data_IF_358629170294
#
_entry.id   IF_358629170294
#
_cell.length_a   1.000
_cell.length_b   1.000
_cell.length_c   1.000
_cell.angle_alpha   90.00
_cell.angle_beta   90.00
_cell.angle_gamma   90.00
#
_symmetry.space_group_name_H-M   'P 1'
#
loop_
_entity.id
_entity.type
_entity.pdbx_description
1 polymer ?
#
# COMPACT_ATOMS: atom_id res chain seq x y z
N UNK A 1 -52.52 21.10 -7.24
CA UNK A 1 -51.78 20.52 -8.34
C UNK A 1 -51.14 19.07 -7.16
N UNK A 2 -52.24 18.14 -7.69
CA UNK A 2 -51.84 16.78 -7.19
C UNK A 2 -50.42 16.14 -7.60
N UNK A 3 -50.21 15.01 -6.08
CA UNK A 3 -48.91 14.82 -6.47
C UNK A 3 -48.46 13.73 -7.53
N UNK A 4 -49.56 13.18 -8.42
CA UNK A 4 -49.50 12.45 -9.72
C UNK A 4 -48.92 13.41 -10.82
N UNK A 5 -49.13 14.57 -10.14
CA UNK A 5 -48.71 15.50 -11.55
C UNK A 5 -47.77 15.73 -11.31
N UNK A 6 -47.15 15.55 -10.51
CA UNK A 6 -45.22 15.93 -10.01
C UNK A 6 -44.55 14.69 -10.36
N UNK A 7 -45.00 13.54 -10.17
CA UNK A 7 -44.33 12.80 -10.49
C UNK A 7 -44.07 11.81 -12.04
N UNK A 8 -45.42 12.49 -12.97
CA UNK A 8 -45.68 12.35 -14.28
C UNK A 8 -44.89 13.54 -14.46
N UNK A 9 -44.54 14.55 -14.58
CA UNK A 9 -43.48 15.59 -14.89
C UNK A 9 -42.28 15.07 -14.61
N UNK A 10 -41.42 14.33 -13.26
CA UNK A 10 -40.47 13.66 -13.45
C UNK A 10 -40.31 12.63 -13.97
N UNK A 11 -41.08 11.62 -14.14
CA UNK A 11 -41.05 10.40 -15.13
C UNK A 11 -40.41 11.15 -16.58
N UNK A 12 -41.11 11.38 -17.16
CA UNK A 12 -40.93 12.51 -18.57
C UNK A 12 -39.67 13.03 -19.03
N UNK A 13 -39.43 13.82 -17.89
CA UNK A 13 -38.12 14.30 -17.85
C UNK A 13 -37.06 13.21 -17.50
N UNK A 14 -36.87 12.07 -16.89
CA UNK A 14 -35.84 10.96 -16.54
C UNK A 14 -36.17 9.58 -18.29
N UNK A 15 -37.46 10.07 -19.11
CA UNK A 15 -37.43 9.07 -20.07
C UNK A 15 -36.42 10.08 -21.17
N UNK A 16 -36.75 11.45 -21.40
CA UNK A 16 -36.12 13.01 -22.04
C UNK A 16 -34.29 12.42 -22.51
N UNK A 17 -34.22 12.30 -20.64
CA UNK A 17 -32.96 11.97 -20.28
C UNK A 17 -32.19 10.65 -20.95
N UNK A 18 -32.78 9.59 -20.79
CA UNK A 18 -32.36 8.15 -21.35
C UNK A 18 -32.68 8.19 -23.04
N UNK A 19 -33.06 8.71 -23.72
CA UNK A 19 -33.21 8.53 -25.15
C UNK A 19 -31.80 9.71 -25.99
N UNK A 20 -31.58 10.23 -24.96
CA UNK A 20 -30.22 10.94 -25.42
C UNK A 20 -28.77 10.47 -25.34
N UNK A 21 -28.69 9.30 -24.51
CA UNK A 21 -27.60 8.66 -24.75
C UNK A 21 -27.28 7.46 -25.71
N UNK A 22 -27.95 7.15 -26.83
CA UNK A 22 -27.82 6.15 -27.79
C UNK A 22 -27.16 6.90 -28.63
N UNK A 23 -25.73 6.50 -28.87
CA UNK A 23 -24.93 6.85 -30.62
C UNK A 23 -25.38 5.94 -31.66
N UNK A 24 -26.14 6.46 -32.19
CA UNK A 24 -26.40 6.02 -33.58
C UNK A 24 -25.27 4.74 -34.15
N UNK A 25 -25.11 3.77 -34.05
CA UNK A 25 -23.68 2.65 -34.43
C UNK A 25 -24.51 1.86 -35.29
N UNK A 26 -25.34 2.22 -36.20
CA UNK A 26 -26.28 0.87 -37.10
C UNK A 26 -25.79 1.75 -38.31
N UNK A 27 -24.50 1.80 -38.77
CA UNK A 27 -24.75 2.16 -40.19
C UNK A 27 -23.01 1.41 -41.15
N UNK A 28 -22.55 0.79 -41.46
CA UNK A 28 -21.72 0.47 -42.05
C UNK A 28 -21.11 -0.58 -42.08
N UNK A 29 -21.37 -1.87 -42.19
CA UNK A 29 -20.45 -3.29 -42.52
C UNK A 29 -21.01 -3.62 -43.96
N UNK A 30 -20.57 -3.49 -44.94
CA UNK A 30 -20.83 -4.24 -46.23
C UNK A 30 -20.37 -5.33 -46.10
N UNK A 31 -20.95 -7.16 -46.96
CA UNK A 31 -20.59 -7.96 -46.62
C UNK A 31 -19.61 -8.55 -48.06
N UNK A 32 -18.55 -8.73 -47.15
CA UNK A 32 -17.20 -9.04 -48.13
C UNK A 32 -17.19 -10.93 -48.16
N UNK A 33 -17.92 -11.39 -49.23
CA UNK A 33 -17.41 -12.97 -49.81
C UNK A 33 -16.11 -13.06 -49.43
N UNK A 34 -15.93 -14.81 -48.77
CA UNK A 34 -15.02 -15.37 -49.46
C UNK A 34 -14.87 -16.66 -47.83
N UNK A 35 -15.96 -17.85 -48.16
CA UNK A 35 -15.42 -18.47 -47.54
C UNK A 35 -14.54 -19.44 -47.99
N UNK A 36 -13.53 -19.47 -46.88
CA UNK A 36 -12.52 -20.57 -47.05
C UNK A 36 -12.53 -21.69 -45.79
N UNK A 37 -12.88 -22.90 -46.33
CA UNK A 37 -12.35 -23.99 -45.55
C UNK A 37 -11.99 -23.84 -44.30
N UNK A 38 -13.01 -24.65 -43.49
CA UNK A 38 -12.65 -25.24 -42.07
C UNK A 38 -12.44 -26.76 -42.41
N UNK A 39 -10.79 -26.66 -41.50
CA UNK A 39 -10.11 -28.18 -41.96
C UNK A 39 -9.61 -28.15 -40.13
N UNK A 40 -10.75 -28.86 -39.69
CA UNK A 40 -10.45 -29.74 -38.40
C UNK A 40 -9.47 -30.73 -38.80
N UNK A 41 -8.31 -31.44 -38.35
CA UNK A 41 -7.85 -32.93 -37.83
C UNK A 41 -6.07 -32.33 -37.86
N UNK A 42 -5.42 -32.00 -36.60
CA UNK A 42 -4.04 -32.28 -36.03
C UNK A 42 -4.04 -32.25 -34.69
N UNK A 43 -4.08 -33.40 -34.13
CA UNK A 43 -3.51 -33.42 -32.80
C UNK A 43 -2.15 -32.61 -32.92
N UNK A 44 -2.22 -32.45 -31.69
CA UNK A 44 -0.91 -31.77 -31.20
C UNK A 44 0.35 -32.96 -30.75
N UNK A 45 0.54 -33.31 -31.39
CA UNK A 45 2.45 -34.31 -31.33
C UNK A 45 3.03 -33.39 -30.14
N UNK A 46 3.14 -32.77 -28.60
CA UNK A 46 3.58 -32.47 -27.89
C UNK A 46 4.48 -33.49 -27.90
N UNK A 47 5.92 -33.34 -28.30
CA UNK A 47 6.74 -33.80 -27.37
C UNK A 47 7.41 -33.43 -26.23
N UNK A 48 7.26 -33.81 -24.89
CA UNK A 48 8.11 -33.08 -23.44
C UNK A 48 8.98 -34.02 -23.99
N UNK A 49 9.50 -32.50 -24.20
CA UNK A 49 11.40 -32.37 -23.94
C UNK A 49 11.27 -31.44 -22.39
N UNK A 50 11.27 -32.36 -21.83
CA UNK A 50 11.44 -31.37 -20.56
C UNK A 50 13.25 -31.11 -20.56
N UNK A 51 13.57 -30.61 -20.58
CA UNK A 51 15.10 -30.05 -19.55
C UNK A 51 15.01 -30.80 -18.75
N UNK A 52 15.39 -31.70 -18.58
CA UNK A 52 15.97 -31.94 -16.52
C UNK A 52 17.26 -31.02 -16.27
N UNK A 53 16.86 -30.42 -15.48
CA UNK A 53 18.07 -29.44 -14.84
C UNK A 53 18.48 -30.27 -13.53
N UNK A 54 19.70 -30.98 -13.37
CA UNK A 54 20.27 -31.35 -12.53
C UNK A 54 20.04 -31.00 -11.11
N UNK A 55 19.24 -32.03 -10.53
CA UNK A 55 18.95 -31.68 -9.09
C UNK A 55 20.10 -31.62 -8.35
N UNK A 56 20.20 -29.91 -7.84
CA UNK A 56 21.79 -29.94 -7.30
C UNK A 56 21.88 -30.86 -5.44
N UNK A 57 22.45 -31.54 -5.42
CA UNK A 57 22.82 -32.42 -4.09
C UNK A 57 22.86 -30.98 -3.19
N UNK A 58 22.32 -31.89 -1.79
CA UNK A 58 22.51 -31.04 -0.70
C UNK A 58 23.92 -30.81 -0.29
N UNK A 59 24.13 -28.83 -0.33
CA UNK A 59 25.40 -28.89 0.83
C UNK A 59 25.60 -29.18 1.84
N UNK A 60 24.69 -30.19 2.04
CA UNK A 60 24.89 -30.52 3.61
C UNK A 60 25.06 -31.97 3.97
N UNK A 61 26.03 -32.85 4.06
CA UNK A 61 25.81 -33.84 4.74
C UNK A 61 25.24 -34.26 6.01
N UNK A 62 24.15 -35.58 6.06
CA UNK A 62 23.62 -36.17 6.93
C UNK A 62 24.40 -36.48 8.46
N UNK A 63 26.03 -36.32 8.01
CA UNK A 63 26.81 -36.21 8.95
C UNK A 63 26.95 -35.23 9.93
N UNK A 64 26.67 -34.01 9.17
CA UNK A 64 26.94 -32.33 9.91
C UNK A 64 25.64 -32.28 11.14
N UNK A 65 24.68 -32.83 10.37
CA UNK A 65 23.55 -32.97 11.32
C UNK A 65 23.59 -33.49 12.59
N UNK A 66 24.01 -34.41 12.96
CA UNK A 66 24.66 -35.28 13.93
C UNK A 66 25.27 -35.04 14.92
N UNK A 67 26.03 -33.73 14.36
CA UNK A 67 27.31 -32.95 14.55
C UNK A 67 26.92 -31.81 15.58
N UNK A 68 25.44 -30.97 15.77
CA UNK A 68 24.79 -30.23 16.83
C UNK A 68 24.73 -30.71 18.11
N UNK A 69 25.42 -30.20 19.41
CA UNK A 69 24.94 -30.43 20.62
C UNK A 69 23.56 -30.65 20.84
N UNK A 70 23.06 -31.61 21.09
CA UNK A 70 22.04 -31.72 21.97
C UNK A 70 22.48 -30.98 23.50
N UNK A 71 21.08 -30.35 24.17
CA UNK A 71 20.64 -29.87 25.38
C UNK A 71 21.66 -29.02 26.20
N UNK A 72 21.41 -28.16 26.69
CA UNK A 72 21.30 -27.45 27.73
C UNK A 72 20.57 -27.12 28.71
N UNK A 73 20.00 -28.25 29.60
CA UNK A 73 18.92 -27.53 30.76
C UNK A 73 20.03 -26.44 31.65
N UNK A 74 18.84 -25.23 31.77
CA UNK A 74 19.74 -24.41 32.29
C UNK A 74 18.34 -24.31 33.56
N UNK A 75 18.73 -24.69 34.91
CA UNK A 75 18.24 -24.98 35.88
C UNK A 75 17.69 -23.37 35.95
N UNK A 76 16.93 -22.85 36.94
CA UNK A 76 16.76 -21.52 37.67
C UNK A 76 17.56 -21.47 38.89
N UNK A 77 18.15 -19.94 38.97
CA UNK A 77 18.70 -19.56 39.88
C UNK A 77 17.62 -17.85 40.02
N UNK A 78 16.80 -17.71 41.00
CA UNK A 78 16.46 -16.52 41.06
C UNK A 78 17.09 -15.48 41.79
N UNK A 79 17.67 -14.39 41.38
CA UNK A 79 17.86 -13.41 42.01
C UNK A 79 16.67 -12.20 42.26
N UNK A 80 16.10 -12.00 42.79
CA UNK A 80 15.12 -10.81 42.96
C UNK A 80 15.38 -9.46 43.15
N UNK A 81 14.90 -8.98 42.45
CA UNK A 81 14.52 -7.09 42.51
C UNK A 81 13.19 -6.46 43.15
N UNK A 82 12.37 -7.22 43.56
CA UNK A 82 11.18 -6.43 43.52
C UNK A 82 11.47 -5.15 44.25
N UNK A 83 10.73 -4.27 43.56
CA UNK A 83 10.02 -3.18 44.08
C UNK A 83 8.74 -2.21 42.83
N UNK A 84 7.96 -2.64 43.02
CA UNK A 84 6.88 -1.48 42.68
C UNK A 84 6.21 -2.36 41.69
N UNK A 85 4.88 -2.73 41.69
CA UNK A 85 3.89 -1.93 40.48
C UNK A 85 3.69 -0.62 40.46
N UNK A 86 3.83 -0.44 39.43
CA UNK A 86 2.80 0.38 38.51
C UNK A 86 2.25 0.09 37.07
N UNK A 87 0.68 -0.60 37.71
CA UNK A 87 0.13 -0.90 36.26
C UNK A 87 -0.12 0.64 35.37
N UNK A 88 0.73 0.70 34.41
CA UNK A 88 0.19 1.69 33.64
C UNK A 88 0.02 0.95 32.42
N UNK A 89 -0.96 0.28 32.66
CA UNK A 89 -1.50 -0.16 30.89
C UNK A 89 -1.57 0.63 29.97
N UNK A 90 -0.34 0.25 29.13
CA UNK A 90 -0.28 0.80 27.61
C UNK A 90 -1.67 0.51 26.51
N UNK A 91 -2.59 0.63 27.41
CA UNK A 91 -3.71 0.98 26.20
C UNK A 91 -3.36 2.25 25.51
N UNK A 92 -3.70 2.53 24.33
CA UNK A 92 -4.04 3.63 23.85
C UNK A 92 -2.58 3.81 22.41
N UNK A 93 -2.08 2.90 21.95
CA UNK A 93 -1.24 3.38 20.61
C UNK A 93 -2.48 2.83 19.04
N UNK A 94 -3.45 2.90 19.42
CA UNK A 94 -4.63 2.71 18.53
C UNK A 94 -5.56 3.59 18.39
N UNK A 95 -5.63 4.74 19.66
CA UNK A 95 -6.89 4.85 20.02
C UNK A 95 -7.83 5.90 19.65
N UNK A 96 -7.13 6.59 18.33
CA UNK A 96 -7.53 7.50 17.03
C UNK A 96 -8.19 7.12 16.03
N UNK A 97 -7.46 5.79 15.87
CA UNK A 97 -8.00 4.88 14.26
C UNK A 97 -8.99 4.29 14.20
N UNK A 98 -10.16 4.76 14.46
CA UNK A 98 -11.31 3.79 14.48
C UNK A 98 -11.61 2.98 13.15
N UNK A 99 -10.82 2.79 12.59
CA UNK A 99 -10.85 1.76 11.25
C UNK A 99 -10.19 0.67 11.54
N UNK A 100 -9.68 0.75 12.38
CA UNK A 100 -8.49 -0.51 12.75
C UNK A 100 -9.74 -1.79 13.84
N UNK A 101 -10.83 -1.25 14.10
CA UNK A 101 -11.60 -2.18 15.17
C UNK A 101 -13.05 -2.90 14.26
N UNK A 102 -12.74 -3.33 12.41
CA UNK A 102 -13.47 -3.97 11.79
C UNK A 102 -12.99 -4.43 10.65
N UNK A 103 -13.48 -4.97 9.86
CA UNK A 103 -12.69 -5.34 8.68
C UNK A 103 -12.46 -4.15 7.67
N UNK A 104 -11.59 -3.56 7.23
CA UNK A 104 -11.25 -3.31 6.06
C UNK A 104 -10.35 -2.99 5.10
N UNK A 105 -10.09 -2.64 3.98
CA UNK A 105 -9.53 -2.94 2.64
C UNK A 105 -8.29 -1.70 2.80
N UNK A 106 -7.15 -2.52 2.92
CA UNK A 106 -5.64 -1.90 2.20
C UNK A 106 -5.34 -1.68 1.17
N UNK A 107 -4.76 -0.91 0.62
CA UNK A 107 -3.89 -0.95 -0.48
C UNK A 107 -2.54 -1.33 -0.25
N UNK A 108 -2.04 -1.76 -0.91
CA UNK A 108 -0.55 -2.40 -0.87
C UNK A 108 0.67 -1.87 -1.86
N UNK A 109 1.49 -1.34 -1.31
CA UNK A 109 2.10 -0.72 -2.50
C UNK A 109 4.21 -0.93 -1.79
N UNK A 110 4.93 -0.40 -2.60
CA UNK A 110 6.51 -1.00 -2.39
C UNK A 110 7.08 0.41 -2.39
N UNK A 111 7.83 0.09 -1.12
CA UNK A 111 8.87 1.54 -1.04
C UNK A 111 9.94 1.26 -0.82
N UNK A 112 11.21 1.48 -1.54
CA UNK A 112 12.72 0.33 -1.29
C UNK A 112 12.50 -1.00 -1.37
N UNK A 113 11.87 -1.73 -1.95
CA UNK A 113 11.48 -3.17 -1.77
C UNK A 113 11.20 -3.80 -0.11
N UNK A 114 10.39 -2.31 0.72
CA UNK A 114 9.53 -3.19 1.38
C UNK A 114 8.61 -2.86 0.63
N UNK A 115 7.71 -3.80 1.32
CA UNK A 115 5.77 -3.96 0.93
C UNK A 115 5.36 -3.26 2.58
N UNK A 116 4.49 -2.07 1.90
CA UNK A 116 3.33 -1.32 3.07
C UNK A 116 2.01 -1.64 2.90
N UNK A 117 1.05 -1.58 3.77
CA UNK A 117 0.06 -1.50 3.60
C UNK A 117 -0.70 -0.03 4.28
N UNK A 118 -1.93 0.48 3.52
CA UNK A 118 -2.75 2.13 3.77
C UNK A 118 -4.08 1.72 3.81
N UNK A 119 -5.21 2.10 5.11
CA UNK A 119 -6.03 1.57 4.76
C UNK A 119 -6.35 2.59 3.64
N UNK A 120 -7.46 2.28 2.68
CA UNK A 120 -8.53 2.96 1.69
C UNK A 120 -8.94 4.05 2.32
N UNK A 121 -9.44 4.11 3.33
CA UNK A 121 -10.24 5.02 3.75
C UNK A 121 -9.86 6.34 3.96
N UNK A 122 -7.91 6.07 4.14
CA UNK A 122 -6.90 7.25 4.66
C UNK A 122 -6.90 7.68 2.97
N UNK A 123 -6.73 6.58 1.96
CA UNK A 123 -6.53 7.12 1.04
C UNK A 123 -6.93 8.60 0.09
N UNK A 124 -6.07 9.57 -0.88
CA UNK A 124 -6.36 10.19 -1.65
C UNK A 124 -6.54 9.44 -3.08
N UNK A 125 -6.03 10.44 -3.93
CA UNK A 125 -5.41 9.88 -5.44
C UNK A 125 -3.86 9.46 -5.34
N UNK A 126 -3.68 8.54 -6.10
CA UNK A 126 -2.66 8.78 -7.21
C UNK A 126 -2.11 8.98 -8.50
N UNK A 127 -1.29 10.02 -8.30
CA UNK A 127 -0.45 10.24 -9.26
C UNK A 127 0.48 9.90 -10.20
N UNK A 128 0.95 9.97 -10.55
CA UNK A 128 2.23 9.20 -11.46
C UNK A 128 3.63 10.39 -11.08
N UNK A 129 4.34 9.96 -10.77
CA UNK A 129 5.62 10.62 -10.55
C UNK A 129 6.65 10.83 -11.55
N UNK A 130 6.43 12.13 -12.12
CA UNK A 130 7.47 13.26 -13.16
C UNK A 130 8.25 14.16 -12.11
N UNK A 131 9.48 13.39 -11.97
CA UNK A 131 10.25 15.08 -11.49
C UNK A 131 9.68 16.40 -12.11
N UNK A 132 9.87 16.32 -13.45
CA UNK A 132 9.49 17.82 -13.93
C UNK A 132 8.72 18.01 -13.94
N UNK A 133 7.49 17.74 -13.51
CA UNK A 133 6.01 18.38 -13.20
C UNK A 133 6.24 18.31 -11.45
N UNK A 134 7.47 18.35 -10.98
CA UNK A 134 7.73 18.95 -9.13
C UNK A 134 8.48 19.79 -9.02
N UNK A 135 7.53 20.93 -8.47
CA UNK A 135 8.12 22.82 -7.93
C UNK A 135 9.46 22.14 -6.85
N UNK A 136 10.69 21.85 -6.91
CA UNK A 136 11.63 22.37 -5.77
C UNK A 136 11.67 23.79 -5.07
N UNK A 137 11.50 23.64 -3.97
CA UNK A 137 11.52 24.50 -2.99
C UNK A 137 12.98 24.48 -2.60
N UNK A 138 13.06 25.71 -2.18
CA UNK A 138 14.66 25.89 -1.16
C UNK A 138 14.88 25.90 0.20
N UNK A 139 15.67 25.51 0.60
CA UNK A 139 16.05 25.47 2.25
C UNK A 139 14.98 24.12 2.94
N UNK A 140 14.35 23.49 2.01
CA UNK A 140 13.69 22.48 2.53
C UNK A 140 14.73 21.04 3.37
N UNK A 141 14.29 20.06 4.09
CA UNK A 141 14.79 19.19 4.58
C UNK A 141 14.65 18.09 3.17
N UNK A 142 15.77 17.22 3.10
CA UNK A 142 16.35 16.02 2.33
C UNK A 142 14.82 15.53 1.64
N UNK A 143 14.21 14.92 2.90
CA UNK A 143 12.93 13.90 2.69
C UNK A 143 11.60 14.83 1.45
N UNK A 144 11.77 16.08 1.35
CA UNK A 144 10.77 16.81 0.67
C UNK A 144 11.61 16.84 -0.79
N UNK A 145 10.44 16.60 -1.97
CA UNK A 145 11.09 16.31 -2.95
C UNK A 145 10.49 17.67 -3.90
N UNK A 146 9.52 18.15 -3.92
CA UNK A 146 8.91 19.17 -4.44
C UNK A 146 7.51 19.65 -4.57
N UNK A 147 6.85 20.26 -4.96
CA UNK A 147 5.25 20.49 -4.91
C UNK A 147 4.78 19.87 -6.14
N UNK A 148 3.99 19.09 -6.43
CA UNK A 148 2.90 18.80 -7.23
C UNK A 148 1.64 19.32 -7.42
N UNK A 149 1.44 20.19 -8.31
CA UNK A 149 -0.06 20.88 -8.87
C UNK A 149 -0.77 19.75 -9.22
N UNK A 150 -2.23 19.42 -8.55
CA UNK A 150 -3.13 18.52 -8.56
C UNK A 150 -3.91 19.21 -9.21
N UNK A 151 -5.53 18.54 -9.20
CA UNK A 151 -6.47 19.24 -9.56
C UNK A 151 -7.06 19.73 -8.15
N UNK A 152 -7.09 18.96 -6.76
CA UNK A 152 -7.33 19.16 -5.67
C UNK A 152 -6.67 20.33 -4.83
N UNK A 153 -5.35 20.54 -6.11
CA UNK A 153 -4.82 21.74 -4.67
C UNK A 153 -3.40 21.46 -4.90
N UNK A 154 -2.37 21.82 -4.06
CA UNK A 154 -0.68 21.76 -3.82
C UNK A 154 -0.51 20.53 -3.18
N UNK A 155 0.23 19.86 -3.77
CA UNK A 155 0.57 18.25 -3.10
C UNK A 155 2.12 18.24 -1.99
N UNK A 156 2.67 18.41 -1.56
CA UNK A 156 3.80 18.46 -0.85
C UNK A 156 4.22 16.88 -1.06
N UNK A 157 5.47 17.10 -1.84
CA UNK A 157 5.96 15.38 -2.10
C UNK A 157 6.69 14.95 -1.43
N UNK A 158 6.38 13.90 -0.55
CA UNK A 158 7.74 13.37 0.35
C UNK A 158 8.21 12.45 0.07
N UNK A 159 9.94 11.83 0.44
CA UNK A 159 10.85 11.05 0.00
C UNK A 159 10.19 9.78 1.00
N UNK A 160 9.26 8.25 0.47
CA UNK A 160 8.90 7.73 1.47
C UNK A 160 9.96 6.89 2.02
N UNK A 161 11.19 6.58 1.32
CA UNK A 161 11.90 5.63 1.64
C UNK A 161 12.78 6.31 3.11
N UNK A 162 12.86 7.88 3.17
CA UNK A 162 13.56 8.16 4.28
C UNK A 162 12.83 8.00 5.40
N UNK A 163 11.38 7.69 5.63
CA UNK A 163 10.44 7.97 6.56
C UNK A 163 9.98 6.21 7.14
N UNK A 164 10.40 5.34 5.99
CA UNK A 164 9.65 4.04 6.56
C UNK A 164 10.58 3.62 6.85
N UNK A 165 12.18 3.67 6.25
CA UNK A 165 13.33 3.18 6.76
C UNK A 165 14.70 3.74 6.21
N UNK A 166 15.09 4.81 7.03
CA UNK A 166 15.94 6.08 7.09
C UNK A 166 17.02 5.28 6.90
N UNK A 167 17.47 3.76 7.56
CA UNK A 167 18.84 3.48 8.17
C UNK A 167 19.14 2.91 7.11
N UNK A 168 18.66 2.68 5.74
CA UNK A 168 18.56 1.70 4.64
C UNK A 168 18.32 2.95 3.38
N UNK A 169 18.18 4.47 3.65
CA UNK A 169 17.92 4.63 2.78
C UNK A 169 19.79 4.78 1.49
N UNK A 170 19.20 5.13 0.30
CA UNK A 170 20.34 5.20 -0.75
C UNK A 170 19.84 6.05 -2.33
N UNK A 171 20.47 7.61 -2.01
CA UNK A 171 20.00 8.40 -3.00
C UNK A 171 19.83 7.70 -4.57
N UNK A 172 20.09 6.29 -5.20
CA UNK A 172 19.23 5.35 -6.02
C UNK A 172 17.73 5.56 -5.85
N UNK A 173 17.64 5.19 -4.67
CA UNK A 173 15.92 5.02 -4.62
C UNK A 173 14.73 5.61 -5.37
N UNK A 174 15.56 7.10 -5.46
CA UNK A 174 15.16 8.37 -5.79
C UNK A 174 14.32 7.92 -7.16
N UNK A 175 15.78 7.30 -7.93
CA UNK A 175 15.42 7.39 -9.24
C UNK A 175 14.16 6.43 -10.19
N UNK A 176 13.82 5.36 -8.85
CA UNK A 176 13.22 4.64 -9.32
C UNK A 176 11.69 4.31 -8.64
N UNK A 177 11.34 5.66 -7.78
CA UNK A 177 9.98 6.14 -8.15
C UNK A 177 9.11 6.50 -8.96
N UNK A 178 8.04 5.95 -9.28
CA UNK A 178 6.82 6.19 -10.38
C UNK A 178 5.69 6.90 -9.90
N UNK A 179 5.21 7.21 -8.67
CA UNK A 179 4.07 7.20 -8.35
C UNK A 179 4.03 7.86 -7.00
N UNK A 180 3.10 9.04 -6.75
CA UNK A 180 2.61 9.69 -5.69
C UNK A 180 1.32 9.32 -5.21
N UNK A 181 1.09 8.93 -3.91
CA UNK A 181 -0.22 8.57 -3.02
C UNK A 181 -0.08 9.66 -2.38
N UNK A 182 -1.39 10.55 -2.71
CA UNK A 182 -1.79 11.41 -1.85
C UNK A 182 -2.52 10.87 -0.52
N UNK A 183 -2.56 11.83 0.89
CA UNK A 183 -3.20 11.58 1.90
C UNK A 183 -4.71 11.75 1.65
N UNK A 184 -5.88 11.80 2.29
CA UNK A 184 -7.00 12.02 2.19
C UNK A 184 -6.91 12.92 3.50
N UNK A 185 -7.60 14.34 3.26
CA UNK A 185 -7.57 15.37 4.63
C UNK A 185 -5.58 15.87 4.88
N UNK A 186 -4.86 15.80 4.02
CA UNK A 186 -3.45 16.26 4.34
C UNK A 186 -3.10 16.21 2.32
N UNK A 187 -2.11 17.91 2.92
CA UNK A 187 -1.93 18.29 1.93
C UNK A 187 -0.27 17.65 1.79
N UNK A 188 0.11 16.53 1.34
CA UNK A 188 1.11 16.16 1.44
C UNK A 188 1.37 14.85 0.69
N UNK A 189 1.52 13.51 0.36
CA UNK A 189 2.00 12.75 -0.17
C UNK A 189 2.91 11.80 -0.58
N UNK A 190 3.03 10.39 -0.85
CA UNK A 190 4.56 9.70 -0.62
C UNK A 190 4.77 9.49 -1.78
N UNK A 191 5.66 9.62 -2.46
CA UNK A 191 6.37 9.53 -3.68
C UNK A 191 7.08 8.16 -3.62
N UNK A 192 6.45 6.90 -4.60
CA UNK A 192 7.17 5.73 -3.91
C UNK A 192 7.25 4.57 -5.03
N UNK A 193 7.27 3.28 -5.15
CA UNK A 193 8.19 2.84 -6.31
C UNK A 193 7.18 2.12 -7.21
N UNK A 194 6.26 1.55 -6.18
CA UNK A 194 5.16 0.53 -6.89
C UNK A 194 3.72 0.57 -6.42
N UNK A 195 2.67 0.95 -6.87
CA UNK A 195 1.78 0.55 -6.04
C UNK A 195 0.79 -1.03 -6.85
N UNK A 196 0.51 -1.93 -6.13
CA UNK A 196 -0.11 -3.24 -5.97
C UNK A 196 -1.91 -3.26 -6.36
N UNK A 197 -2.32 -4.52 -5.90
CA UNK A 197 -3.54 -4.49 -5.55
C UNK A 197 -3.87 -4.08 -3.99
N UNK A 198 -5.18 -3.97 -4.01
CA UNK A 198 -5.60 -4.24 -2.43
C UNK A 198 -6.04 -5.22 -2.12
N UNK A 199 -6.15 -5.41 -0.66
CA UNK A 199 -6.73 -6.56 0.12
C UNK A 199 -7.47 -5.89 1.12
N UNK A 200 -8.43 -7.45 1.22
CA UNK A 200 -9.19 -7.43 2.49
C UNK A 200 -8.50 -7.59 3.97
N UNK A 201 -8.76 -6.56 4.77
CA UNK A 201 -8.23 -7.13 6.45
C UNK A 201 -8.93 -7.52 7.23
N UNK A 202 -8.87 -8.85 7.93
CA UNK A 202 -9.78 -8.52 9.64
C UNK A 202 -8.77 -7.87 10.34
N UNK A 203 -9.16 -7.49 11.74
CA UNK A 203 -8.33 -6.88 12.77
C UNK A 203 -7.53 -7.70 13.10
N UNK A 204 -7.84 -9.31 13.31
CA UNK A 204 -7.32 -10.48 13.48
C UNK A 204 -6.02 -10.95 13.05
N UNK A 205 -6.03 -11.10 11.77
CA UNK A 205 -4.83 -10.94 10.49
C UNK A 205 -3.81 -9.94 10.68
N UNK A 206 -3.31 -8.86 11.13
CA UNK A 206 -2.91 -7.93 11.71
C UNK A 206 -1.86 -8.48 13.25
N UNK A 207 -0.76 -8.27 13.38
CA UNK A 207 -0.30 -8.24 14.63
C UNK A 207 -0.04 -6.81 15.03
N UNK A 208 -0.78 -5.82 15.77
CA UNK A 208 -0.58 -4.79 16.17
C UNK A 208 0.51 -4.81 17.30
N UNK A 209 1.02 -3.42 17.20
CA UNK A 209 2.20 -3.17 18.00
C UNK A 209 1.75 -2.43 19.12
N UNK A 210 1.91 -2.98 20.32
CA UNK A 210 1.80 -2.14 21.77
C UNK A 210 2.76 -0.98 22.06
N UNK A 211 4.05 -1.21 21.82
CA UNK A 211 4.96 -0.34 21.98
C UNK A 211 5.47 -0.32 20.67
N UNK A 212 5.49 1.08 20.11
CA UNK A 212 5.97 1.77 18.71
C UNK A 212 7.23 2.57 18.38
N UNK A 213 7.60 2.46 19.70
CA UNK A 213 9.25 3.44 19.75
C UNK A 213 9.61 3.90 18.64
N UNK A 214 10.79 3.80 18.36
CA UNK A 214 11.39 4.72 16.87
C UNK A 214 10.63 4.67 15.76
N UNK A 215 9.38 3.54 15.76
CA UNK A 215 8.81 3.55 14.52
C UNK A 215 7.33 3.23 15.07
N UNK A 216 6.99 4.87 15.23
CA UNK A 216 5.42 4.97 15.59
C UNK A 216 4.73 5.51 14.46
N UNK A 217 4.75 5.08 13.33
CA UNK A 217 4.12 5.34 12.24
C UNK A 217 3.51 3.97 11.58
N UNK A 218 4.31 2.80 12.43
CA UNK A 218 4.26 1.38 11.96
C UNK A 218 2.84 0.87 13.06
N UNK A 219 2.06 0.84 12.37
CA UNK A 219 0.35 0.49 13.56
C UNK A 219 0.74 -1.05 13.64
N UNK A 220 1.12 -2.07 12.78
CA UNK A 220 0.91 -3.62 12.90
C UNK A 220 1.85 -3.94 11.90
N UNK A 221 1.99 -5.68 12.04
CA UNK A 221 2.45 -6.05 10.51
C UNK A 221 0.95 -7.18 10.37
N UNK A 222 0.74 -7.20 8.71
CA UNK A 222 0.22 -8.03 8.16
C UNK A 222 0.62 -9.33 8.17
N UNK A 223 0.01 -10.60 8.92
CA UNK A 223 0.29 -11.49 8.56
C UNK A 223 0.52 -12.75 7.41
N UNK A 224 -0.79 -12.57 6.70
CA UNK A 224 -0.78 -12.92 5.43
C UNK A 224 0.48 -12.57 4.57
N UNK A 225 0.24 -11.43 4.22
CA UNK A 225 0.75 -10.76 3.18
C UNK A 225 2.15 -10.24 3.49
N UNK A 226 2.87 -10.53 5.22
CA UNK A 226 4.39 -10.15 5.57
C UNK A 226 4.76 -8.63 5.09
N UNK A 227 3.47 -7.46 5.30
CA UNK A 227 3.71 -6.19 5.25
C UNK A 227 3.61 -5.26 6.41
N UNK A 228 3.87 -4.14 6.40
CA UNK A 228 3.86 -3.29 7.19
C UNK A 228 2.55 -2.50 6.84
N UNK A 229 1.83 -2.25 8.41
CA UNK A 229 0.62 -1.33 8.16
C UNK A 229 0.99 -0.33 8.74
N UNK A 230 0.69 0.54 7.55
CA UNK A 230 1.05 2.23 8.17
C UNK A 230 -0.05 2.91 9.14
N UNK A 231 0.24 3.97 10.08
CA UNK A 231 -0.49 4.59 11.21
C UNK A 231 -0.42 5.79 10.29
N UNK A 232 -1.33 6.18 9.35
CA UNK A 232 -1.68 7.37 8.44
C UNK A 232 -2.02 8.70 9.51
N UNK A 233 -2.28 8.56 10.56
CA UNK A 233 -2.41 9.95 11.25
C UNK A 233 -1.31 10.17 11.96
N UNK A 234 -0.71 9.16 12.74
CA UNK A 234 0.71 9.18 13.34
C UNK A 234 1.93 9.28 12.62
N UNK A 235 1.82 8.92 11.06
CA UNK A 235 3.17 9.84 10.19
C UNK A 235 2.71 10.69 9.69
N UNK A 236 1.46 11.57 9.91
CA UNK A 236 1.39 12.86 9.38
C UNK A 236 1.51 13.52 10.50
N UNK A 237 1.36 13.45 12.17
CA UNK A 237 2.00 13.95 13.21
C UNK A 237 3.30 14.24 13.06
N UNK A 238 3.88 13.50 12.72
CA UNK A 238 5.94 13.36 12.86
C UNK A 238 5.75 14.58 11.52
N UNK A 239 5.66 14.10 10.40
CA UNK A 239 5.92 15.22 9.37
C UNK A 239 5.80 16.50 9.65
N UNK A 240 4.65 16.72 10.13
CA UNK A 240 4.49 18.37 11.04
C UNK A 240 5.01 18.36 11.51
N UNK A 241 5.92 17.62 12.83
CA UNK A 241 6.93 18.23 13.91
C UNK A 241 8.26 18.44 13.31
N UNK A 242 8.38 18.15 12.41
CA UNK A 242 9.91 18.30 11.68
C UNK A 242 10.05 19.27 10.28
N UNK A 243 8.48 19.83 10.45
CA UNK A 243 8.12 20.88 9.45
C UNK A 243 8.60 22.18 10.27
N UNK A 244 8.20 22.05 11.45
CA UNK A 244 8.60 23.33 12.93
C UNK A 244 10.08 23.15 12.78
N UNK A 245 10.64 24.28 13.26
CA UNK A 245 11.83 24.66 13.32
C UNK A 245 11.77 24.86 14.84
N UNK A 246 12.36 23.76 15.51
CA UNK A 246 13.29 24.28 17.12
C UNK A 246 13.19 25.99 17.38
N UNK A 247 12.24 26.76 17.82
CA UNK A 247 12.90 27.87 18.11
C UNK A 247 13.89 28.05 19.37
N UNK A 248 14.86 28.74 18.96
CA UNK A 248 15.97 28.51 20.25
C UNK A 248 15.11 29.16 20.94
N UNK A 249 15.07 28.88 22.60
CA UNK A 249 15.16 29.85 23.81
C UNK A 249 15.94 30.73 24.09
#
# INVERSE_FOLDING_TARGET
>A
MSKDSQHAALQNYLNALLLDAEPELEAQLKPADAAKSVAFLDEPLVSPNVLRMPLREPLISEEQIRQLPETVLITEEQQSHALSEAETTSEHALDNSSWADSAFECLLFDVAGLTLAVPLTMLGSIYAFEPEQLTPLFGQPDWFIGILSTPVGNLKVLESARWVMPERYNANMRKDLKFVISVNGYDWGLAVHQVRHSIRLDPSAVKWRTDRGKRAWLAGTVIEHMCALLDVEVLAQLITNQETPMSPA
#
